data_IF_888923853036
#
_entry.id   IF_888923853036
#
_cell.length_a   1.000
_cell.length_b   1.000
_cell.length_c   1.000
_cell.angle_alpha   90.00
_cell.angle_beta   90.00
_cell.angle_gamma   90.00
#
_symmetry.space_group_name_H-M   'P 1'
#
loop_
_entity.id
_entity.type
_entity.pdbx_description
1 polymer ?
#
# COMPACT_ATOMS: atom_id res chain seq x y z
N UNK A 1 -15.00 -1.88 -0.46
CA UNK A 1 -13.87 -2.84 -0.87
C UNK A 1 -13.39 -3.28 0.43
N UNK A 2 -12.15 -4.55 -0.07
CA UNK A 2 -12.17 -5.26 0.80
C UNK A 2 -10.60 -5.23 1.10
N UNK A 3 -9.92 -5.03 2.05
CA UNK A 3 -8.46 -4.59 2.37
C UNK A 3 -7.50 -5.75 2.49
N UNK A 4 -6.01 -6.17 1.95
CA UNK A 4 -5.40 -7.30 1.79
C UNK A 4 -3.92 -6.59 2.12
N UNK A 5 -3.62 -7.27 3.07
CA UNK A 5 -2.57 -6.45 4.00
C UNK A 5 -1.02 -7.26 4.08
N UNK A 6 -0.35 -7.12 3.80
CA UNK A 6 0.71 -7.95 3.67
C UNK A 6 2.19 -7.09 3.96
N UNK A 7 3.42 -7.68 4.65
CA UNK A 7 4.94 -7.40 4.91
C UNK A 7 5.56 -6.99 3.34
N UNK A 8 6.82 -6.78 3.25
CA UNK A 8 7.59 -6.34 2.25
C UNK A 8 8.17 -7.84 1.49
N UNK A 9 8.65 -7.59 0.57
CA UNK A 9 9.71 -8.68 0.01
C UNK A 9 8.58 -9.59 -1.76
N UNK A 10 8.92 -10.64 -1.24
CA UNK A 10 7.95 -11.57 -2.21
C UNK A 10 6.45 -11.70 -1.98
N UNK A 11 5.75 -11.61 -0.55
CA UNK A 11 4.47 -11.27 -0.04
C UNK A 11 3.66 -10.68 -0.79
N UNK A 12 3.89 -9.43 -1.44
CA UNK A 12 2.87 -8.89 -2.02
C UNK A 12 3.03 -9.58 -3.97
N UNK A 13 4.14 -9.75 -4.01
CA UNK A 13 3.96 -11.12 -5.29
C UNK A 13 3.10 -11.97 -5.22
N UNK A 14 2.72 -12.86 -4.15
CA UNK A 14 2.09 -13.75 -4.02
C UNK A 14 0.09 -13.29 -4.20
N UNK A 15 -0.39 -12.17 -3.96
CA UNK A 15 -1.23 -11.56 -4.60
C UNK A 15 -1.32 -10.83 -5.77
N UNK A 16 -0.59 -11.60 -7.04
CA UNK A 16 -0.75 -10.79 -8.19
C UNK A 16 -1.66 -12.14 -9.08
N UNK A 17 -2.07 -13.32 -8.74
CA UNK A 17 -3.11 -13.72 -9.31
C UNK A 17 -4.74 -13.55 -8.52
N UNK A 18 -4.88 -13.09 -7.70
CA UNK A 18 -6.29 -12.15 -6.55
C UNK A 18 -6.31 -11.07 -7.59
N UNK A 19 -4.90 -10.09 -7.89
CA UNK A 19 -5.14 -8.64 -8.33
C UNK A 19 -5.32 -9.24 -10.07
N UNK A 20 -5.04 -9.75 -10.48
CA UNK A 20 -5.56 -10.17 -12.39
C UNK A 20 -7.03 -10.25 -12.39
N UNK A 21 -7.22 -11.38 -11.38
CA UNK A 21 -8.85 -11.85 -11.13
C UNK A 21 -9.48 -10.44 -10.86
N UNK A 22 -9.42 -9.73 -9.94
CA UNK A 22 -9.75 -8.58 -9.18
C UNK A 22 -10.13 -7.46 -10.37
N UNK A 23 -9.40 -7.53 -11.12
CA UNK A 23 -9.35 -6.54 -12.47
C UNK A 23 -10.03 -7.05 -13.43
N UNK A 24 -9.95 -8.32 -14.08
CA UNK A 24 -10.89 -8.52 -14.28
C UNK A 24 -13.11 -8.62 -14.14
N UNK A 25 -12.42 -9.00 -13.15
CA UNK A 25 -14.07 -9.35 -12.26
C UNK A 25 -14.60 -7.88 -12.23
N UNK A 26 -13.52 -6.82 -11.82
CA UNK A 26 -14.09 -5.68 -11.14
C UNK A 26 -14.57 -5.76 -9.77
N UNK A 27 -13.86 -6.55 -9.16
CA UNK A 27 -13.79 -6.35 -7.37
C UNK A 27 -13.35 -5.68 -7.18
N UNK A 28 -13.87 -4.61 -6.00
CA UNK A 28 -13.52 -3.90 -5.17
C UNK A 28 -12.21 -3.95 -4.46
N UNK A 29 -10.88 -3.62 -4.55
CA UNK A 29 -9.91 -4.77 -3.79
C UNK A 29 -8.70 -3.48 -3.67
N UNK A 30 -8.29 -3.31 -2.41
CA UNK A 30 -7.32 -2.57 -1.88
C UNK A 30 -6.38 -3.06 -1.32
N UNK A 31 -4.76 -3.35 -2.38
CA UNK A 31 -3.92 -3.83 -1.54
C UNK A 31 -3.21 -3.05 -0.92
N UNK A 32 -2.17 -2.63 0.22
CA UNK A 32 -1.85 -2.49 1.48
C UNK A 32 -0.34 -3.23 1.53
N UNK A 33 0.92 -3.07 0.76
CA UNK A 33 2.04 -3.45 1.15
C UNK A 33 2.51 -2.89 2.47
N UNK A 34 3.83 -3.13 3.05
CA UNK A 34 4.58 -2.66 3.60
C UNK A 34 5.75 -2.58 2.68
N UNK A 35 6.95 -2.00 2.95
CA UNK A 35 8.20 -1.74 2.38
C UNK A 35 9.11 -1.12 3.49
N UNK A 36 10.50 -1.40 2.63
CA UNK A 36 11.26 -0.49 3.37
C UNK A 36 11.62 0.51 2.70
N UNK A 37 12.60 1.70 3.32
CA UNK A 37 12.70 2.58 3.58
C UNK A 37 13.43 2.88 2.00
N UNK A 38 13.66 4.18 1.21
CA UNK A 38 13.91 4.03 -0.10
C UNK A 38 15.45 3.97 -0.03
N UNK A 39 16.19 4.40 1.02
CA UNK A 39 17.65 3.96 0.93
C UNK A 39 18.11 2.53 1.73
N UNK A 40 17.38 1.78 1.92
CA UNK A 40 17.17 0.16 1.83
C UNK A 40 16.81 -0.87 0.49
N UNK A 41 16.56 0.08 -0.45
CA UNK A 41 16.22 -0.79 -1.66
C UNK A 41 17.17 -0.77 -2.36
N UNK A 42 17.51 -2.01 -3.24
CA UNK A 42 18.90 -2.26 -4.13
C UNK A 42 19.99 -2.49 -3.24
N UNK A 43 20.46 -2.44 -2.32
CA UNK A 43 21.10 -3.16 -1.51
C UNK A 43 21.51 -3.93 -1.00
N UNK A 44 20.73 -5.21 -1.00
CA UNK A 44 20.86 -6.41 -0.62
C UNK A 44 20.26 -6.32 0.73
N UNK A 45 19.47 -5.66 1.01
CA UNK A 45 18.37 -5.70 2.23
C UNK A 45 17.49 -6.56 2.59
N UNK A 46 17.80 -7.25 3.94
CA UNK A 46 16.97 -8.84 3.58
C UNK A 46 15.67 -7.91 3.75
N UNK A 47 14.37 -9.11 3.40
CA UNK A 47 13.10 -8.74 2.53
C UNK A 47 12.68 -7.88 1.94
N UNK A 48 13.49 -6.86 1.10
CA UNK A 48 13.49 -6.32 -0.21
C UNK A 48 13.14 -6.50 -1.18
N UNK A 49 12.11 -5.78 -2.58
CA UNK A 49 12.34 -6.24 -3.13
C UNK A 49 11.74 -4.96 -4.18
N UNK A 50 11.46 -4.71 -5.34
CA UNK A 50 10.85 -3.51 -5.72
C UNK A 50 9.14 -3.28 -6.23
N UNK A 51 8.99 -2.78 -5.32
CA UNK A 51 7.48 -2.89 -5.27
C UNK A 51 6.69 -1.36 -6.13
N UNK A 52 7.42 -1.07 -7.01
CA UNK A 52 7.03 0.26 -7.48
C UNK A 52 6.06 -0.32 -8.14
N UNK A 53 5.05 0.26 -8.76
CA UNK A 53 4.24 -0.34 -9.82
C UNK A 53 3.81 -1.95 -9.96
N UNK A 54 4.59 -2.39 -8.49
CA UNK A 54 4.17 -4.29 -8.85
C UNK A 54 3.04 -4.70 -9.71
N UNK A 55 2.24 -4.26 -9.50
CA UNK A 55 0.75 -5.07 -10.53
C UNK A 55 0.79 -4.33 -11.83
N UNK A 56 1.72 -2.91 -11.95
CA UNK A 56 1.38 -2.61 -13.50
C UNK A 56 -0.12 -2.39 -13.70
N UNK A 57 -0.32 -2.42 -14.96
CA UNK A 57 -2.04 -1.88 -15.54
C UNK A 57 -2.98 -2.43 -14.60
N UNK A 58 -2.78 -3.82 -13.95
CA UNK A 58 -4.22 -4.45 -13.35
C UNK A 58 -4.59 -3.82 -12.40
N UNK A 59 -4.34 -2.68 -11.39
CA UNK A 59 -4.42 -1.92 -10.90
C UNK A 59 -5.19 -0.70 -11.47
N UNK A 60 -6.45 -0.17 -10.39
CA UNK A 60 -6.89 1.39 -11.03
C UNK A 60 -6.13 2.39 -10.43
N UNK A 61 -5.37 2.24 -9.46
CA UNK A 61 -4.72 3.31 -8.93
C UNK A 61 -3.33 2.88 -8.32
N UNK A 62 -1.97 3.11 -8.25
CA UNK A 62 -1.19 3.57 -7.32
C UNK A 62 -0.46 4.10 -6.72
N UNK A 63 -0.13 3.94 -5.30
CA UNK A 63 0.44 5.35 -4.68
C UNK A 63 1.71 4.91 -3.65
N UNK A 64 2.67 5.92 -3.77
CA UNK A 64 3.52 5.40 -2.27
C UNK A 64 3.08 6.36 -1.49
N UNK A 65 2.95 5.62 -0.60
CA UNK A 65 2.57 6.40 1.14
C UNK A 65 3.28 7.26 1.70
N UNK A 66 4.98 6.99 1.33
CA UNK A 66 6.09 7.57 1.98
C UNK A 66 6.04 6.76 2.96
N UNK A 67 7.33 7.32 4.07
CA UNK A 67 7.13 6.82 5.47
C UNK A 67 6.26 7.90 5.87
N UNK A 68 5.98 6.98 7.51
CA UNK A 68 5.05 7.54 8.67
C UNK A 68 5.74 9.06 9.04
N UNK A 69 4.92 10.43 9.07
CA UNK A 69 5.14 11.29 9.56
C UNK A 69 4.14 11.78 10.50
N UNK A 70 4.19 12.04 11.62
CA UNK A 70 3.14 12.60 12.73
C UNK A 70 2.96 14.23 12.62
N UNK A 71 3.42 14.68 11.13
CA UNK A 71 3.19 16.14 10.99
C UNK A 71 1.80 16.04 10.39
N UNK A 72 1.05 17.21 10.53
CA UNK A 72 -0.40 17.59 9.77
C UNK A 72 -0.30 17.61 8.69
N UNK A 73 0.72 18.24 7.77
CA UNK A 73 0.85 17.68 5.96
C UNK A 73 0.85 16.49 5.99
N UNK A 74 1.53 15.73 5.84
CA UNK A 74 1.96 13.96 5.94
C UNK A 74 0.84 13.83 6.49
N UNK A 75 0.06 14.01 6.85
CA UNK A 75 -1.45 13.16 7.75
C UNK A 75 -2.61 13.29 6.78
N UNK A 76 -2.29 14.93 6.59
CA UNK A 76 -3.37 14.96 5.75
C UNK A 76 -3.19 14.11 4.34
N UNK A 77 -2.53 14.16 3.58
CA UNK A 77 -1.58 13.60 2.40
C UNK A 77 -2.12 11.92 2.35
N UNK A 78 -1.45 11.62 3.41
CA UNK A 78 -2.02 10.35 3.74
C UNK A 78 -3.54 9.87 3.25
N UNK A 79 -4.37 10.75 4.26
CA UNK A 79 -6.04 10.83 4.02
C UNK A 79 -6.22 10.74 2.95
N UNK A 80 -5.72 11.98 2.62
CA UNK A 80 -6.05 12.05 0.97
C UNK A 80 -5.95 11.06 -0.17
N UNK A 81 -4.49 10.33 0.11
CA UNK A 81 -3.98 9.15 -0.70
C UNK A 81 -5.12 7.97 -0.34
N UNK A 82 -5.60 7.70 0.68
CA UNK A 82 -6.05 6.56 1.29
C UNK A 82 -8.00 6.65 0.93
N UNK A 83 -8.03 7.88 0.79
CA UNK A 83 -9.85 8.34 0.51
C UNK A 83 -9.36 8.03 -0.97
N UNK A 84 -8.98 8.57 -1.38
CA UNK A 84 -8.51 8.67 -3.72
C UNK A 84 -8.72 7.00 -3.67
N UNK A 85 -7.53 6.24 -2.84
CA UNK A 85 -7.74 4.78 -3.10
C UNK A 85 -9.07 3.98 -3.11
N UNK A 86 -9.70 4.33 -2.17
CA UNK A 86 -11.05 3.73 -1.89
C UNK A 86 -11.60 4.34 -2.91
N UNK A 87 -11.91 5.42 -3.49
CA UNK A 87 -12.79 5.85 -4.35
C UNK A 87 -12.12 5.04 -6.19
N UNK A 88 -11.47 5.24 -6.37
CA UNK A 88 -10.95 4.63 -7.51
C UNK A 88 -11.14 2.80 -7.53
N UNK A 89 -11.21 2.03 -5.99
CA UNK A 89 -11.49 0.81 -6.07
C UNK A 89 -12.78 0.64 -5.85
N UNK A 90 -13.77 1.23 -5.96
CA UNK A 90 -15.14 1.26 -5.79
C UNK A 90 -15.83 2.49 -6.83
N UNK A 91 -15.37 2.92 -7.97
CA UNK A 91 -15.85 4.29 -8.71
C UNK A 91 -16.40 3.19 -9.91
N UNK A 92 -16.37 4.00 -10.83
CA UNK A 92 -17.93 3.70 -12.01
C UNK A 92 -16.74 2.28 -12.86
N UNK A 93 -15.61 2.68 -12.54
CA UNK A 93 -14.54 1.13 -13.15
C UNK A 93 -14.04 0.34 -11.93
N UNK A 94 -14.76 -0.29 -11.01
CA UNK A 94 -14.56 -1.29 -9.86
C UNK A 94 -13.32 -1.99 -10.16
N UNK A 95 -12.62 -2.24 -9.50
CA UNK A 95 -11.28 -3.15 -9.02
C UNK A 95 -10.34 -2.98 -8.05
N UNK A 96 -8.87 -3.69 -8.47
CA UNK A 96 -8.53 -3.37 -7.53
C UNK A 96 -7.22 -1.86 -7.17
N UNK A 97 -6.84 -1.63 -6.13
CA UNK A 97 -5.36 -0.33 -6.02
C UNK A 97 -4.91 -0.82 -5.36
N UNK A 98 -3.31 -0.25 -5.23
CA UNK A 98 -2.19 -0.60 -4.78
C UNK A 98 -1.69 0.92 -3.97
N UNK A 99 -1.72 0.74 -2.53
CA UNK A 99 -0.69 1.39 -1.79
C UNK A 99 0.40 0.97 -1.19
N UNK A 100 1.32 1.24 -1.83
CA UNK A 100 2.49 1.09 -0.91
C UNK A 100 2.94 1.69 -0.05
N UNK A 101 3.36 1.31 1.55
CA UNK A 101 3.40 1.82 2.60
C UNK A 101 5.14 2.24 3.30
N UNK A 102 5.40 2.49 3.10
CA UNK A 102 7.70 2.51 3.73
C UNK A 102 7.19 2.54 5.15
N UNK A 103 8.12 2.27 5.65
CA UNK A 103 8.30 2.44 7.59
C UNK A 103 9.83 1.73 7.63
N UNK A 104 9.96 2.04 8.48
CA UNK A 104 11.22 1.94 9.32
C UNK A 104 10.68 1.70 10.59
N UNK A 105 12.25 1.27 11.32
CA UNK A 105 11.88 0.95 12.51
C UNK A 105 12.37 2.45 13.73
N UNK A 106 11.35 2.43 14.88
CA UNK A 106 10.52 1.38 15.24
C UNK A 106 9.53 1.03 14.83
N UNK A 107 8.68 -0.21 14.38
CA UNK A 107 7.47 0.25 13.75
C UNK A 107 6.29 -0.55 14.47
N UNK A 108 6.59 -0.42 15.71
CA UNK A 108 5.64 -0.56 17.32
C UNK A 108 4.81 0.80 17.23
N UNK A 109 3.53 0.91 17.29
CA UNK A 109 2.84 2.69 17.31
C UNK A 109 2.98 2.93 18.67
N UNK A 110 3.46 4.20 18.68
CA UNK A 110 3.83 5.15 19.80
C UNK A 110 2.43 5.42 20.56
N UNK A 111 1.92 4.52 21.55
CA UNK A 111 0.85 4.73 22.74
C UNK A 111 1.22 6.57 22.90
N UNK A 112 -0.39 7.01 22.66
CA UNK A 112 -0.13 8.70 22.60
C UNK A 112 -1.44 8.50 23.44
N UNK A 113 -1.08 9.72 24.40
CA UNK A 113 -2.60 10.06 25.24
C UNK A 113 -4.19 10.05 24.94
N UNK A 114 -4.31 9.42 25.05
CA UNK A 114 -5.79 9.10 24.48
C UNK A 114 -6.12 7.80 23.91
N UNK A 115 -5.51 7.16 23.31
CA UNK A 115 -5.55 5.74 23.09
C UNK A 115 -6.07 4.64 23.40
N UNK A 116 -6.46 4.99 24.89
CA UNK A 116 -7.45 4.39 25.93
C UNK A 116 -9.33 4.23 25.17
#
# INVERSE_FOLDING_TARGET
PSLLLCTSGSAPANYFPAVIEANEAGVPLVVLSADRPPELLRCGANQTTDQVGLYGRHVRFFAQLGEPRADDLSLRAAKRLATRAVFEASGARPGPVHLNAQARKPLEPTAVRGDE
#
